data_IF_221578243793
#
_entry.id   IF_221578243793
#
_cell.length_a   1.000
_cell.length_b   1.000
_cell.length_c   1.000
_cell.angle_alpha   90.00
_cell.angle_beta   90.00
_cell.angle_gamma   90.00
#
_symmetry.space_group_name_H-M   'P 1'
#
loop_
_entity.id
_entity.type
_entity.pdbx_description
1 polymer ?
#
# COMPACT_ATOMS: atom_id res chain seq x y z
N UNK A 1 -4.29 -14.76 -20.10
CA UNK A 1 -3.31 -15.20 -19.07
C UNK A 1 -1.85 -15.27 -19.21
N UNK A 2 -1.00 -15.95 -20.79
CA UNK A 2 -0.23 -15.68 -21.16
C UNK A 2 0.44 -14.06 -21.13
N UNK A 3 -0.45 -13.24 -22.12
CA UNK A 3 -1.03 -11.63 -22.40
C UNK A 3 -0.72 -10.89 -21.33
N UNK A 4 -1.27 -11.35 -20.17
CA UNK A 4 -0.88 -10.80 -18.87
C UNK A 4 0.06 -10.51 -18.04
N UNK A 5 0.61 -11.95 -18.14
CA UNK A 5 1.70 -12.04 -17.27
C UNK A 5 3.29 -11.18 -18.11
N UNK A 6 3.03 -11.13 -19.51
CA UNK A 6 3.58 -10.62 -20.72
C UNK A 6 3.83 -8.91 -20.00
N UNK A 7 2.52 -8.83 -19.58
CA UNK A 7 2.45 -6.73 -19.85
C UNK A 7 2.90 -6.47 -18.10
N UNK A 8 3.13 -7.64 -16.75
CA UNK A 8 3.50 -7.00 -15.69
C UNK A 8 5.15 -7.17 -15.99
N UNK A 9 5.93 -8.52 -17.06
CA UNK A 9 7.19 -8.71 -16.90
C UNK A 9 8.41 -7.88 -17.06
N UNK A 10 8.06 -7.10 -17.83
CA UNK A 10 8.93 -5.74 -17.73
C UNK A 10 9.54 -4.56 -16.44
N UNK A 11 8.35 -4.58 -15.93
CA UNK A 11 8.46 -3.90 -14.45
C UNK A 11 9.33 -4.83 -13.70
N UNK A 12 8.77 -6.04 -13.56
CA UNK A 12 9.59 -6.95 -12.60
C UNK A 12 10.97 -6.94 -13.19
N UNK A 13 11.40 -7.11 -14.42
CA UNK A 13 12.64 -7.29 -15.09
C UNK A 13 13.56 -6.15 -15.45
N UNK A 14 12.56 -4.74 -15.25
CA UNK A 14 13.61 -3.80 -15.07
C UNK A 14 14.04 -3.43 -13.70
N UNK A 15 13.44 -4.04 -12.90
CA UNK A 15 13.48 -3.55 -10.83
C UNK A 15 14.47 -4.88 -10.80
N UNK A 16 14.63 -5.88 -11.38
CA UNK A 16 15.83 -6.98 -11.36
C UNK A 16 16.80 -6.46 -11.70
N UNK A 17 16.96 -5.97 -13.04
CA UNK A 17 18.07 -5.66 -13.96
C UNK A 17 18.71 -4.13 -13.22
N UNK A 18 18.12 -3.30 -12.30
CA UNK A 18 18.39 -2.11 -11.80
C UNK A 18 19.88 -2.74 -10.75
N UNK A 19 19.24 -3.75 -10.17
CA UNK A 19 19.75 -4.46 -9.11
C UNK A 19 21.04 -5.12 -9.81
N UNK A 20 21.28 -6.00 -11.33
CA UNK A 20 22.12 -6.71 -11.44
C UNK A 20 23.42 -5.97 -12.25
N UNK A 21 22.71 -4.98 -12.74
CA UNK A 21 23.93 -3.65 -13.88
C UNK A 21 24.77 -2.78 -13.34
N UNK A 22 24.45 -2.48 -11.54
CA UNK A 22 25.21 -2.01 -10.88
C UNK A 22 27.06 -2.58 -10.31
N UNK A 23 27.76 -2.37 -10.24
CA UNK A 23 29.29 -2.46 -9.67
C UNK A 23 28.69 -2.80 -8.38
N UNK A 24 29.38 -3.96 -8.40
CA UNK A 24 28.62 -5.31 -7.15
C UNK A 24 28.91 -4.20 -5.62
N UNK A 25 30.05 -3.81 -5.65
CA UNK A 25 30.19 -2.80 -3.87
C UNK A 25 29.43 -2.41 -3.73
N UNK A 26 28.86 -1.42 -5.22
CA UNK A 26 27.90 0.25 -4.65
C UNK A 26 26.94 -0.27 -4.38
N UNK A 27 26.34 -1.63 -5.14
CA UNK A 27 25.21 -1.91 -4.85
C UNK A 27 24.86 -2.79 -3.21
N UNK A 28 26.00 -3.52 -2.65
CA UNK A 28 25.89 -4.09 -1.07
C UNK A 28 25.66 -2.65 -0.60
N UNK A 29 26.56 -1.58 -0.49
CA UNK A 29 26.83 -0.52 0.41
C UNK A 29 25.26 0.33 0.41
N UNK A 30 24.74 0.47 -0.41
CA UNK A 30 23.39 1.00 -0.72
C UNK A 30 22.31 0.01 -0.50
N UNK A 31 22.38 -0.99 -0.36
CA UNK A 31 21.58 -2.25 0.26
C UNK A 31 21.73 -2.23 1.77
N UNK A 32 22.48 -2.24 2.33
CA UNK A 32 23.19 -2.10 3.74
C UNK A 32 22.32 -0.67 4.33
N UNK A 33 23.08 0.50 3.52
CA UNK A 33 22.33 1.68 3.96
C UNK A 33 20.96 1.51 3.73
N UNK A 34 19.94 1.30 3.07
CA UNK A 34 18.60 1.79 2.76
C UNK A 34 18.00 0.40 3.79
N UNK A 35 18.69 -0.79 3.95
CA UNK A 35 18.64 -1.67 4.56
C UNK A 35 18.08 -1.80 6.48
N UNK A 36 19.45 -1.03 6.46
CA UNK A 36 19.56 -0.45 7.94
C UNK A 36 18.51 0.83 8.40
N UNK A 37 18.32 1.55 7.18
CA UNK A 37 17.33 2.52 7.59
C UNK A 37 16.34 2.16 7.87
N UNK A 38 15.74 1.36 7.27
CA UNK A 38 15.01 0.47 7.17
C UNK A 38 14.23 -0.26 8.35
N UNK A 39 15.15 -1.11 8.81
CA UNK A 39 15.15 -2.11 10.00
C UNK A 39 15.10 -0.94 11.06
N UNK A 40 15.90 0.36 11.03
CA UNK A 40 16.14 1.45 12.07
C UNK A 40 14.65 1.69 12.49
N UNK A 41 14.11 2.29 11.32
CA UNK A 41 12.56 2.73 11.47
C UNK A 41 11.55 1.61 12.02
N UNK A 42 11.88 0.64 11.50
CA UNK A 42 11.36 -0.27 11.70
C UNK A 42 10.81 -0.88 13.10
N UNK A 43 12.33 -0.91 13.72
CA UNK A 43 12.50 -1.23 15.10
C UNK A 43 11.70 0.36 16.05
N UNK A 44 11.48 1.48 15.32
CA UNK A 44 11.49 2.68 16.21
C UNK A 44 9.82 2.29 16.59
N UNK A 45 9.19 2.40 15.26
CA UNK A 45 7.69 1.90 15.29
C UNK A 45 7.61 0.74 16.02
N UNK A 46 7.89 -0.70 16.09
CA UNK A 46 7.94 -1.53 17.10
C UNK A 46 7.58 -0.96 18.38
N UNK A 47 9.20 -0.36 18.77
CA UNK A 47 9.36 0.10 20.11
C UNK A 47 8.29 1.42 20.48
N UNK A 48 7.70 1.98 20.02
CA UNK A 48 6.77 3.08 20.15
C UNK A 48 5.51 2.27 20.04
N UNK A 49 4.75 1.75 19.30
CA UNK A 49 3.86 0.93 19.79
C UNK A 49 3.68 -0.49 21.21
N UNK A 50 5.01 -0.94 21.30
CA UNK A 50 5.13 -1.98 22.43
C UNK A 50 5.01 -0.83 23.98
N UNK A 51 5.89 0.39 23.94
CA UNK A 51 5.76 1.52 24.83
C UNK A 51 4.32 2.03 25.32
N UNK A 52 3.62 1.95 23.93
CA UNK A 52 1.50 2.55 24.35
C UNK A 52 0.87 1.53 24.54
N UNK A 53 1.29 0.43 23.92
CA UNK A 53 0.30 -0.99 24.49
C UNK A 53 0.85 -1.70 25.85
N UNK A 54 2.15 -1.48 26.37
CA UNK A 54 2.50 -2.00 27.80
C UNK A 54 2.04 -0.67 28.90
N UNK A 55 1.87 0.94 28.46
CA UNK A 55 1.09 1.53 29.31
C UNK A 55 -0.98 1.27 29.15
N UNK A 56 -1.15 0.61 28.06
CA UNK A 56 -2.42 0.10 27.79
C UNK A 56 -2.84 -0.85 29.23
N UNK A 57 -1.54 -1.75 29.29
CA UNK A 57 -2.23 -3.15 30.10
C UNK A 57 -1.83 -2.42 31.63
N UNK A 58 -0.93 -1.92 31.46
CA UNK A 58 -0.79 -1.53 33.16
C UNK A 58 -2.19 -0.62 33.59
N UNK A 59 -2.79 -0.19 32.99
CA UNK A 59 -3.61 0.44 33.64
C UNK A 59 -5.07 -0.62 33.79
N UNK A 60 -5.46 -0.77 35.22
CA UNK A 60 -6.64 -2.11 35.81
C UNK A 60 -7.74 -1.78 35.41
N UNK A 61 -8.78 -2.53 34.84
CA UNK A 61 -9.78 -3.09 34.41
C UNK A 61 -9.98 -2.65 33.27
N UNK A 62 -9.16 -1.40 32.31
CA UNK A 62 -9.39 -0.35 31.66
C UNK A 62 -8.29 -0.93 30.31
N UNK A 63 -7.37 -1.40 30.49
CA UNK A 63 -6.30 -2.30 29.48
C UNK A 63 -6.66 -2.88 27.82
N UNK A 64 -7.63 -3.87 28.17
CA UNK A 64 -8.00 -4.22 27.07
C UNK A 64 -9.52 -4.14 25.90
N UNK A 65 -9.93 -2.98 26.46
CA UNK A 65 -10.96 -2.79 26.10
C UNK A 65 -9.96 -1.55 24.94
N UNK A 66 -8.73 -0.86 25.48
CA UNK A 66 -8.60 0.70 25.12
C UNK A 66 -7.50 -0.06 24.36
N UNK A 67 -6.64 -0.81 24.54
CA UNK A 67 -6.05 -1.98 23.40
C UNK A 67 -6.41 -2.74 22.07
N UNK A 68 -7.67 -2.78 22.43
CA UNK A 68 -8.43 -3.52 21.45
C UNK A 68 -9.23 -2.39 20.10
N UNK A 69 -9.72 -0.81 21.38
CA UNK A 69 -10.10 0.07 20.37
C UNK A 69 -8.96 0.73 19.57
N UNK A 70 -7.66 0.60 20.38
CA UNK A 70 -6.41 1.56 19.78
C UNK A 70 -6.44 0.78 18.71
N UNK A 71 -6.01 -0.30 18.86
CA UNK A 71 -6.01 -1.48 17.18
C UNK A 71 -6.95 -1.27 16.64
N UNK A 72 -8.48 -1.11 16.82
CA UNK A 72 -9.43 -1.17 15.81
C UNK A 72 -9.26 0.36 14.82
N UNK A 73 -8.96 1.23 15.35
CA UNK A 73 -8.76 2.35 15.11
C UNK A 73 -7.51 2.38 14.76
N UNK A 74 -6.37 1.70 14.62
CA UNK A 74 -5.05 1.75 13.40
C UNK A 74 -5.33 1.14 12.29
N UNK A 75 -5.77 -0.29 12.35
CA UNK A 75 -6.40 -0.91 11.23
C UNK A 75 -7.66 0.03 10.56
N UNK A 76 -8.64 1.11 11.28
CA UNK A 76 -9.32 1.48 10.25
C UNK A 76 -8.89 2.45 9.51
N UNK A 77 -7.81 2.83 10.11
CA UNK A 77 -6.74 4.10 9.52
C UNK A 77 -5.75 3.96 8.42
N UNK A 78 -5.21 2.39 8.83
CA UNK A 78 -4.26 1.73 7.37
C UNK A 78 -5.43 1.85 6.45
N UNK A 79 -6.56 0.81 6.48
CA UNK A 79 -7.99 0.81 5.72
C UNK A 79 -8.16 2.08 4.79
N UNK A 80 -8.20 3.21 5.15
CA UNK A 80 -8.74 4.79 4.69
C UNK A 80 -7.36 5.02 4.00
N UNK A 81 -6.22 4.97 4.58
CA UNK A 81 -4.80 4.86 3.94
C UNK A 81 -4.75 4.45 2.55
N UNK A 82 -4.64 3.43 2.60
CA UNK A 82 -4.91 2.28 1.78
C UNK A 82 -5.89 2.11 0.66
N UNK A 83 -7.51 2.60 0.88
CA UNK A 83 -8.49 2.69 0.09
C UNK A 83 -7.78 4.27 -0.82
N UNK A 84 -7.33 5.47 -0.29
CA UNK A 84 -7.05 6.72 -0.94
C UNK A 84 -6.00 6.21 -1.93
N UNK A 85 -4.97 5.89 -1.51
CA UNK A 85 -3.49 5.19 -1.95
C UNK A 85 -3.82 4.12 -3.17
N UNK A 86 -4.93 3.65 -3.16
CA UNK A 86 -5.03 2.76 -4.17
C UNK A 86 -5.60 3.75 -5.23
N UNK A 87 -6.80 4.75 -5.04
CA UNK A 87 -7.53 4.72 -5.47
C UNK A 87 -6.74 5.99 -6.31
N UNK A 88 -5.69 6.77 -6.17
CA UNK A 88 -4.89 7.89 -6.56
C UNK A 88 -3.90 6.84 -7.97
N UNK A 89 -3.37 5.29 -6.97
CA UNK A 89 -2.30 4.62 -7.90
C UNK A 89 -3.31 4.29 -8.96
N UNK A 90 -4.55 3.87 -9.03
CA UNK A 90 -5.37 2.85 -10.01
C UNK A 90 -5.60 3.93 -11.08
N UNK A 91 -6.27 5.46 -10.85
CA UNK A 91 -6.31 6.84 -11.11
C UNK A 91 -4.82 6.55 -12.40
N UNK A 92 -3.95 6.70 -11.44
CA UNK A 92 -2.55 7.25 -12.52
C UNK A 92 -2.17 6.38 -13.33
N UNK A 93 -2.34 4.76 -12.92
CA UNK A 93 -2.15 3.95 -13.85
C UNK A 93 -2.75 3.34 -14.81
N UNK A 94 -4.30 3.61 -14.90
CA UNK A 94 -5.38 3.70 -15.85
C UNK A 94 -5.76 4.84 -16.73
N UNK A 95 -5.52 5.40 -16.34
CA UNK A 95 -6.13 6.98 -17.29
C UNK A 95 -4.48 8.01 -17.33
N UNK A 96 -3.67 8.15 -16.52
CA UNK A 96 -2.42 8.76 -16.65
C UNK A 96 -1.10 8.64 -17.02
N UNK A 97 -1.35 7.44 -17.28
CA UNK A 97 -0.20 6.59 -17.79
C UNK A 97 -0.17 6.77 -19.21
N UNK A 98 1.77 7.45 -19.79
CA UNK A 98 2.18 8.41 -20.65
C UNK A 98 2.24 6.58 -21.62
N UNK A 99 2.52 5.44 -21.36
CA UNK A 99 2.03 4.60 -22.29
C UNK A 99 0.66 3.90 -22.43
N UNK A 100 -0.15 4.70 -22.43
CA UNK A 100 -1.75 4.02 -22.81
C UNK A 100 -1.93 4.30 -24.66
N UNK A 101 -1.60 5.34 -24.75
CA UNK A 101 -1.66 5.20 -26.75
C UNK A 101 -0.78 4.49 -27.48
N UNK A 102 0.53 3.92 -26.73
CA UNK A 102 1.33 2.46 -27.07
C UNK A 102 0.26 1.50 -27.10
N UNK A 103 -0.11 1.36 -25.75
CA UNK A 103 -0.94 0.00 -25.42
C UNK A 103 -2.23 -0.06 -25.94
N UNK A 104 -2.97 0.82 -26.52
CA UNK A 104 -3.94 0.63 -27.55
C UNK A 104 -4.18 0.50 -29.01
N UNK A 105 -2.55 0.18 -29.50
CA UNK A 105 -2.66 0.38 -30.83
C UNK A 105 -1.50 -0.66 -31.02
N UNK A 106 -1.58 -1.66 -30.00
CA UNK A 106 -1.16 -2.90 -29.55
C UNK A 106 -3.12 -3.97 -29.93
N UNK A 107 -2.89 -5.02 -30.63
CA UNK A 107 -4.02 -5.83 -30.88
C UNK A 107 -3.79 -6.75 -28.51
N UNK A 108 -4.08 -6.09 -28.11
CA UNK A 108 -4.31 -6.52 -26.66
C UNK A 108 -5.91 -6.21 -26.49
N UNK A 109 -6.78 -6.90 -25.32
CA UNK A 109 -8.28 -6.91 -25.29
C UNK A 109 -7.96 -5.92 -23.84
N UNK A 110 -8.99 -4.46 -23.82
CA UNK A 110 -8.86 -4.02 -22.77
C UNK A 110 -8.84 -4.61 -21.62
N UNK A 111 -10.00 -5.91 -21.19
CA UNK A 111 -9.72 -6.18 -19.92
C UNK A 111 -8.42 -6.58 -19.73
N UNK A 112 -7.40 -7.19 -20.38
CA UNK A 112 -6.06 -7.06 -19.91
C UNK A 112 -5.54 -6.25 -19.51
N UNK A 113 -6.27 -5.08 -20.33
CA UNK A 113 -4.75 -3.78 -19.98
C UNK A 113 -5.47 -3.72 -18.42
N UNK A 114 -6.86 -3.58 -18.09
CA UNK A 114 -7.53 -3.49 -17.20
C UNK A 114 -6.84 -4.22 -16.07
N UNK A 115 -7.07 -5.35 -15.69
CA UNK A 115 -6.31 -6.16 -14.67
C UNK A 115 -4.94 -6.02 -14.70
N UNK A 116 -4.49 -6.37 -15.82
CA UNK A 116 -2.41 -6.26 -15.40
C UNK A 116 -2.37 -4.85 -14.56
N UNK A 117 -3.40 -3.63 -14.87
CA UNK A 117 -2.36 -2.46 -14.02
C UNK A 117 -3.35 -2.59 -13.22
N UNK A 118 -4.19 -2.79 -12.63
CA UNK A 118 -5.08 -2.92 -11.67
C UNK A 118 -4.32 -3.70 -10.56
N UNK A 119 -3.84 -4.81 -11.10
CA UNK A 119 -2.86 -5.87 -10.31
C UNK A 119 -1.93 -4.69 -9.40
N UNK A 120 -1.09 -3.68 -10.74
CA UNK A 120 0.06 -3.71 -10.49
C UNK A 120 -0.07 -2.58 -9.43
N UNK A 121 -0.94 -1.70 -9.55
CA UNK A 121 -1.35 -0.72 -8.74
C UNK A 121 -2.13 -1.27 -7.29
N UNK A 122 -2.29 -1.99 -6.86
CA UNK A 122 -3.04 -3.12 -5.81
C UNK A 122 -1.35 -2.92 -5.13
N UNK A 123 -0.71 -4.17 -6.18
CA UNK A 123 1.04 -4.15 -5.26
C UNK A 123 1.46 -3.18 -4.38
N UNK A 124 1.52 -2.10 -5.58
CA UNK A 124 2.39 -0.83 -5.62
C UNK A 124 1.83 0.16 -4.26
N UNK A 125 0.34 0.19 -3.95
CA UNK A 125 -0.13 0.49 -2.75
C UNK A 125 -0.37 -0.34 -1.67
N UNK A 126 -0.05 -1.86 -1.43
CA UNK A 126 -0.18 -2.41 -0.64
C UNK A 126 1.38 -2.74 -0.18
N UNK A 127 1.97 -2.94 -0.64
CA UNK A 127 3.63 -3.27 0.11
C UNK A 127 4.38 -2.67 1.00
N UNK A 128 3.99 -1.48 1.39
CA UNK A 128 4.31 -0.50 2.21
C UNK A 128 3.74 -0.30 3.45
N UNK A 129 1.95 -0.73 3.47
CA UNK A 129 0.99 -0.61 4.60
C UNK A 129 1.50 -2.17 4.97
N UNK A 130 1.63 -3.00 4.24
CA UNK A 130 1.89 -4.77 4.97
C UNK A 130 3.31 -3.99 5.91
N UNK A 131 4.25 -3.96 5.18
CA UNK A 131 5.46 -3.67 5.79
C UNK A 131 5.42 -2.91 7.58
N UNK A 132 4.47 -2.20 7.18
CA UNK A 132 4.57 -1.31 7.98
C UNK A 132 3.81 -1.52 9.31
N UNK A 133 2.63 -2.44 9.12
CA UNK A 133 1.55 -3.16 9.72
C UNK A 133 2.17 -3.78 11.09
N UNK A 134 3.45 -4.66 10.37
CA UNK A 134 3.98 -6.16 11.42
C UNK A 134 4.59 -5.69 12.30
N UNK A 135 5.49 -4.56 12.70
CA UNK A 135 5.79 -4.16 14.04
C UNK A 135 4.59 -3.89 14.97
N UNK A 136 3.58 -2.76 14.16
CA UNK A 136 2.58 -3.02 15.02
C UNK A 136 1.78 -4.03 15.54
N UNK A 137 1.21 -5.07 14.98
CA UNK A 137 0.58 -6.36 15.05
C UNK A 137 1.69 -7.10 16.33
N UNK A 138 2.97 -7.25 15.58
CA UNK A 138 4.03 -7.61 16.95
C UNK A 138 3.89 -7.33 18.02
N UNK A 139 3.97 -6.29 18.34
CA UNK A 139 3.86 -5.62 19.61
C UNK A 139 2.77 -6.14 20.27
N UNK A 140 2.02 -6.15 20.03
CA UNK A 140 0.77 -6.40 20.36
C UNK A 140 0.79 -8.01 21.12
N UNK A 141 1.12 -8.76 20.10
CA UNK A 141 1.13 -10.24 20.06
C UNK A 141 1.67 -10.88 20.87
N UNK A 142 2.93 -10.02 21.29
CA UNK A 142 3.99 -10.23 22.49
C UNK A 142 3.22 -9.59 23.55
N UNK A 143 2.70 -8.85 24.22
CA UNK A 143 1.94 -7.82 25.03
C UNK A 143 0.93 -8.99 25.33
N UNK A 144 -0.09 -9.21 24.69
CA UNK A 144 -1.18 -10.28 25.13
C UNK A 144 -1.12 -11.53 25.25
N UNK A 145 0.33 -11.75 24.94
CA UNK A 145 0.78 -13.88 25.19
C UNK A 145 0.17 -14.48 23.91
N UNK A 146 -0.35 -13.49 22.56
CA UNK A 146 -1.02 -14.54 21.58
C UNK A 146 -0.18 -15.82 21.05
N UNK A 147 -0.86 -16.90 20.74
CA UNK A 147 -0.20 -18.17 20.48
C UNK A 147 -0.02 -17.82 18.63
N UNK A 148 0.53 -18.79 17.60
CA UNK A 148 0.92 -18.11 16.86
C UNK A 148 -0.02 -18.57 15.49
N UNK A 149 -0.79 -18.87 16.08
CA UNK A 149 -2.23 -18.92 14.90
C UNK A 149 -2.43 -17.53 14.47
N UNK A 150 -2.14 -16.31 16.13
CA UNK A 150 -2.85 -15.41 15.65
C UNK A 150 -1.94 -14.34 14.39
N UNK A 151 -0.61 -14.95 14.04
CA UNK A 151 0.08 -14.32 13.24
C UNK A 151 -0.29 -14.94 11.86
N UNK A 152 -0.92 -15.88 11.54
CA UNK A 152 -1.44 -16.65 10.58
C UNK A 152 -2.80 -15.93 10.20
N UNK A 153 -3.46 -15.92 10.97
CA UNK A 153 -4.85 -15.24 10.50
C UNK A 153 -4.26 -14.01 10.53
N UNK A 154 -4.02 -13.24 11.15
CA UNK A 154 -3.69 -11.65 11.05
C UNK A 154 -2.91 -11.11 9.42
N UNK A 155 -1.78 -12.03 9.20
CA UNK A 155 -1.17 -11.65 7.96
C UNK A 155 -2.65 -12.35 6.89
N UNK A 156 -3.50 -12.93 6.81
CA UNK A 156 -4.68 -13.15 6.11
C UNK A 156 -5.32 -12.45 6.41
N UNK A 157 -5.99 -11.86 7.12
CA UNK A 157 -6.81 -10.42 7.12
C UNK A 157 -6.19 -9.27 6.62
N UNK A 158 -4.95 -8.89 6.57
CA UNK A 158 -4.18 -7.89 6.01
C UNK A 158 -4.83 -8.09 4.18
N UNK A 159 -4.05 -9.29 4.08
CA UNK A 159 -3.96 -9.74 2.44
C UNK A 159 -5.44 -9.00 2.02
N UNK A 160 -6.71 -9.55 2.74
CA UNK A 160 -8.32 -9.59 2.31
C UNK A 160 -8.10 -8.43 2.56
N UNK A 161 -7.77 -7.36 3.47
CA UNK A 161 -8.27 -5.88 3.58
C UNK A 161 -7.60 -5.28 2.22
N UNK A 162 -6.36 -5.55 1.66
CA UNK A 162 -5.82 -4.82 0.42
C UNK A 162 -6.57 -5.34 -0.78
N UNK A 163 -7.02 -6.05 -0.59
CA UNK A 163 -7.75 -6.98 -1.95
C UNK A 163 -9.24 -5.88 -2.24
N UNK A 164 -9.88 -6.51 -0.90
CA UNK A 164 -11.17 -5.30 -0.63
C UNK A 164 -10.88 -3.93 -1.31
N UNK A 165 -9.58 -3.12 -0.31
CA UNK A 165 -9.27 -1.82 -0.79
C UNK A 165 -9.19 -1.45 -2.11
N UNK A 166 -8.56 -2.14 -2.77
CA UNK A 166 -7.85 -2.77 -4.11
C UNK A 166 -9.36 -2.54 -5.13
N UNK A 167 -10.15 -3.48 -4.98
CA UNK A 167 -11.53 -3.87 -5.59
C UNK A 167 -12.00 -2.58 -5.61
N UNK A 168 -12.61 -2.03 -4.14
CA UNK A 168 -12.88 -0.90 -4.16
C UNK A 168 -12.58 0.45 -4.35
N UNK A 169 -11.35 0.77 -4.59
CA UNK A 169 -10.96 1.67 -5.21
C UNK A 169 -11.34 1.50 -6.85
N UNK A 170 -10.70 0.17 -7.50
CA UNK A 170 -11.12 0.13 -8.71
C UNK A 170 -12.42 0.28 -9.71
N UNK A 171 -13.41 0.10 -8.25
CA UNK A 171 -15.17 0.53 -8.39
C UNK A 171 -15.30 1.64 -8.59
N UNK A 172 -14.54 2.73 -7.49
CA UNK A 172 -15.09 3.91 -7.37
C UNK A 172 -13.90 4.70 -8.88
N UNK A 173 -13.25 4.38 -9.18
CA UNK A 173 -12.23 4.87 -10.24
C UNK A 173 -13.22 4.76 -11.22
N UNK A 174 -13.53 3.48 -11.85
CA UNK A 174 -14.31 3.14 -13.08
C UNK A 174 -15.83 3.76 -13.09
N UNK A 175 -16.22 4.23 -12.11
CA UNK A 175 -17.37 4.85 -11.80
C UNK A 175 -17.07 6.48 -11.58
N UNK A 176 -16.07 6.68 -11.25
CA UNK A 176 -15.61 8.06 -10.99
C UNK A 176 -15.31 8.84 -12.66
N UNK A 177 -14.96 7.51 -13.28
CA UNK A 177 -14.16 8.45 -14.99
C UNK A 177 -15.68 8.24 -15.99
N UNK A 178 -16.49 7.93 -15.29
CA UNK A 178 -18.17 8.01 -16.38
C UNK A 178 -18.46 9.53 -15.30
N UNK A 179 -18.49 9.94 -14.29
CA UNK A 179 -18.81 11.45 -13.94
C UNK A 179 -17.87 12.31 -14.24
N UNK A 180 -16.44 11.95 -14.12
CA UNK A 180 -15.23 12.50 -14.58
C UNK A 180 -14.83 12.62 -15.52
N UNK A 181 -14.17 13.36 -16.85
CA UNK A 181 -13.18 12.87 -17.83
C UNK A 181 -12.13 13.08 -17.39
N UNK A 182 -11.42 11.81 -17.56
CA UNK A 182 -10.12 11.94 -16.47
C UNK A 182 -8.96 12.56 -16.66
N UNK A 183 -8.68 12.95 -18.06
CA UNK A 183 -8.02 14.79 -18.40
C UNK A 183 -8.51 15.83 -17.22
N UNK A 184 -9.50 16.16 -16.77
CA UNK A 184 -9.86 16.79 -15.54
C UNK A 184 -9.05 16.80 -14.05
N UNK A 185 -8.78 15.33 -13.85
CA UNK A 185 -8.24 15.00 -12.69
C UNK A 185 -6.84 15.65 -12.25
N UNK A 186 -6.24 16.59 -12.77
CA UNK A 186 -4.62 17.45 -13.00
C UNK A 186 -5.42 18.43 -12.29
N UNK A 187 -6.45 18.96 -13.29
CA UNK A 187 -7.38 20.42 -13.16
C UNK A 187 -7.65 19.90 -11.80
N UNK A 188 -8.47 19.21 -11.31
CA UNK A 188 -9.10 19.26 -10.09
C UNK A 188 -8.58 18.68 -8.75
N UNK A 189 -7.14 18.51 -8.85
CA UNK A 189 -6.21 18.24 -8.06
C UNK A 189 -5.38 19.80 -7.68
N UNK A 190 -5.09 20.38 -8.88
CA UNK A 190 -4.95 21.66 -8.66
C UNK A 190 -5.86 22.37 -8.44
N UNK A 191 -7.02 22.53 -8.12
CA UNK A 191 -8.16 23.29 -8.08
C UNK A 191 -8.43 23.05 -6.32
N UNK A 192 -8.49 21.56 -5.97
CA UNK A 192 -8.51 21.05 -4.55
C UNK A 192 -7.37 22.11 -3.95
N UNK A 193 -5.75 22.24 -4.25
CA UNK A 193 -4.46 22.58 -3.99
C UNK A 193 -5.16 23.92 -3.49
N UNK A 194 -5.12 24.51 -4.79
CA UNK A 194 -5.72 26.26 -4.69
C UNK A 194 -6.18 26.52 -3.57
N UNK A 195 -7.83 25.63 -3.00
CA UNK A 195 -8.92 25.89 -2.52
C UNK A 195 -7.72 25.73 -0.60
N UNK A 196 -7.54 24.68 -0.47
CA UNK A 196 -6.42 24.05 0.43
C UNK A 196 -5.82 25.40 1.08
N UNK A 197 -5.15 26.12 -0.08
CA UNK A 197 -3.86 27.28 0.15
C UNK A 197 -4.86 28.17 0.65
N UNK A 198 -6.34 28.52 -0.09
CA UNK A 198 -6.86 29.75 0.63
C UNK A 198 -7.90 29.52 2.19
N UNK A 199 -7.70 28.42 2.14
CA UNK A 199 -8.75 28.12 3.37
C UNK A 199 -7.66 28.11 4.37
N UNK A 200 -6.15 27.78 4.09
CA UNK A 200 -5.08 28.32 5.12
C UNK A 200 -4.65 29.08 5.20
#
# INVERSE_FOLDING_TARGET
>A
MKTLLSLIGPRVRSSLNSLTRGNRKNVWSRLVMFGGLGLLFWAGIFMIFYRVLLYFHSVQDFGDILAMKFVSMIILTFFMLLLFSNIINCLSHLYLSQDLPLLHSLPVSANDIFFSRWIISAFDSSWMILAFSLPVFLSYGIIFHTGIFYYAIFTTVMIFMCLIAAALSGILVLFGSKVLPAGRIRTILILLGALMMIVL
#
